data_IF_939645679119
#
_entry.id   IF_939645679119
#
_cell.length_a   1.000
_cell.length_b   1.000
_cell.length_c   1.000
_cell.angle_alpha   90.00
_cell.angle_beta   90.00
_cell.angle_gamma   90.00
#
_symmetry.space_group_name_H-M   'P 1'
#
loop_
_entity.id
_entity.type
_entity.pdbx_description
1 polymer ?
#
# COMPACT_ATOMS: atom_id res chain seq x y z
N UNK A 1 5.20 -1.68 2.19
CA UNK A 1 5.43 -2.35 0.74
C UNK A 1 6.26 -3.20 0.09
N UNK A 2 6.37 -3.84 -0.92
CA UNK A 2 7.88 -4.33 -1.35
C UNK A 2 8.82 -3.39 -2.31
N UNK A 3 10.40 -3.60 -2.34
CA UNK A 3 10.71 -2.86 -3.34
C UNK A 3 11.51 -4.19 -4.04
N UNK A 4 11.80 -3.85 -5.28
CA UNK A 4 11.94 -5.03 -6.37
C UNK A 4 13.68 -3.42 -7.27
N UNK A 5 14.86 -4.25 -7.45
CA UNK A 5 15.78 -3.74 -7.91
C UNK A 5 15.22 -4.24 -9.43
N UNK A 6 15.26 -3.39 -10.30
CA UNK A 6 15.19 -3.64 -12.10
C UNK A 6 17.11 -3.67 -12.76
N UNK A 7 16.44 -4.40 -13.56
CA UNK A 7 18.16 -4.70 -14.43
C UNK A 7 18.44 -3.60 -14.75
N UNK A 8 18.10 -2.36 -14.95
CA UNK A 8 17.59 -1.16 -15.65
C UNK A 8 18.58 -0.24 -14.45
N UNK A 9 18.76 -0.47 -13.33
CA UNK A 9 19.20 -0.07 -12.15
C UNK A 9 17.91 0.56 -11.25
N UNK A 10 16.58 0.90 -12.07
CA UNK A 10 15.53 1.60 -11.51
C UNK A 10 14.91 1.04 -9.74
N UNK A 11 14.36 1.69 -9.64
CA UNK A 11 13.56 0.76 -8.19
C UNK A 11 12.28 1.20 -8.34
N UNK A 12 11.44 0.08 -8.22
CA UNK A 12 9.56 -0.31 -7.95
C UNK A 12 9.82 -0.61 -6.82
N UNK A 13 8.45 0.53 -5.96
CA UNK A 13 8.46 0.28 -4.68
C UNK A 13 6.69 -0.18 -4.76
N UNK A 14 5.96 -0.97 -4.46
CA UNK A 14 4.66 -1.34 -4.60
C UNK A 14 4.28 -1.24 -2.90
N UNK A 15 3.22 -0.06 -2.11
CA UNK A 15 2.54 -0.23 -1.19
C UNK A 15 2.01 -1.03 -0.68
N UNK A 16 1.75 -1.80 0.46
CA UNK A 16 0.61 -2.74 0.98
C UNK A 16 -1.01 -2.28 0.48
N UNK A 17 -1.43 -2.72 0.13
CA UNK A 17 -2.66 -2.83 0.24
C UNK A 17 -3.36 -2.10 1.15
N UNK A 18 -4.15 -0.70 1.32
CA UNK A 18 -4.89 0.33 1.89
C UNK A 18 -3.79 1.13 3.02
N UNK A 19 -2.66 0.74 2.53
CA UNK A 19 -1.38 1.72 3.01
C UNK A 19 -1.25 3.16 2.97
N UNK A 20 -1.49 3.81 3.45
CA UNK A 20 -1.06 5.26 3.33
C UNK A 20 0.11 6.01 4.67
N UNK A 21 0.82 6.56 4.66
CA UNK A 21 1.99 7.13 5.37
C UNK A 21 3.17 7.18 4.43
N UNK A 22 4.37 7.22 5.28
CA UNK A 22 5.93 7.03 5.00
C UNK A 22 6.50 5.93 5.28
N UNK A 23 7.08 5.15 3.89
CA UNK A 23 8.00 4.26 4.21
C UNK A 23 9.15 4.78 3.93
N UNK A 24 9.99 4.38 4.32
CA UNK A 24 11.57 4.30 4.26
C UNK A 24 12.65 2.79 3.90
N UNK A 25 12.97 3.11 2.84
CA UNK A 25 14.19 1.85 2.36
C UNK A 25 15.26 2.57 2.06
N UNK A 26 15.90 1.30 3.29
CA UNK A 26 17.88 1.63 3.21
C UNK A 26 18.35 0.63 1.86
N UNK A 27 19.24 1.46 0.86
CA UNK A 27 19.83 0.34 0.04
C UNK A 27 21.22 0.39 -0.01
N UNK A 28 22.17 -0.04 -0.58
CA UNK A 28 23.27 0.07 -0.44
C UNK A 28 23.88 -0.26 -1.83
N UNK A 29 24.59 0.63 -2.46
CA UNK A 29 25.41 0.82 -3.77
C UNK A 29 26.60 0.55 -4.13
N UNK A 30 27.35 0.07 -4.78
CA UNK A 30 28.36 -1.30 -5.07
C UNK A 30 28.93 -0.43 -6.60
N UNK A 31 30.48 -0.08 -6.39
CA UNK A 31 31.32 0.15 -7.82
C UNK A 31 31.71 -1.05 -8.19
N UNK A 32 31.37 -2.09 -7.47
CA UNK A 32 32.17 -3.21 -8.24
C UNK A 32 33.78 -3.73 -7.82
N UNK A 33 34.55 -2.36 -7.75
CA UNK A 33 35.59 -2.51 -7.07
C UNK A 33 36.30 -2.39 -5.58
N UNK A 34 35.08 -2.52 -4.69
CA UNK A 34 35.19 -2.51 -3.58
C UNK A 34 34.45 -1.17 -3.02
N UNK A 35 34.27 -0.40 -3.40
CA UNK A 35 33.46 0.69 -2.47
C UNK A 35 32.19 0.63 -2.75
N UNK A 36 31.54 1.12 -1.75
CA UNK A 36 29.97 0.78 -1.25
C UNK A 36 29.88 2.25 -0.74
N UNK A 37 28.75 2.84 -0.89
CA UNK A 37 27.47 3.72 -0.72
C UNK A 37 26.10 3.33 -0.18
N UNK A 38 25.48 3.80 1.02
CA UNK A 38 24.20 3.49 1.81
C UNK A 38 23.66 4.91 0.78
N UNK A 39 22.48 4.46 0.32
CA UNK A 39 21.00 5.67 0.35
C UNK A 39 20.00 5.26 1.35
N UNK A 40 18.97 6.29 1.23
CA UNK A 40 17.50 6.35 1.67
C UNK A 40 16.97 6.99 1.17
N UNK A 41 15.89 5.80 0.81
CA UNK A 41 14.50 6.48 -0.30
C UNK A 41 13.62 6.89 0.86
N UNK A 42 13.14 8.00 0.98
CA UNK A 42 11.73 8.17 1.60
C UNK A 42 11.03 8.22 0.51
N UNK A 43 9.54 7.15 0.88
CA UNK A 43 8.28 6.97 -0.12
C UNK A 43 7.30 7.48 0.98
N UNK A 44 6.24 9.02 0.46
CA UNK A 44 5.12 9.19 0.69
C UNK A 44 4.12 8.43 0.44
N UNK A 45 3.24 8.09 0.82
CA UNK A 45 1.56 6.76 -0.46
C UNK A 45 0.73 7.93 0.57
N UNK A 46 0.56 8.55 -0.38
CA UNK A 46 -1.32 9.81 -0.01
C UNK A 46 -2.27 8.90 -0.07
N UNK A 47 -2.97 8.76 0.90
CA UNK A 47 -4.12 8.14 0.86
C UNK A 47 -5.39 8.32 -0.12
N UNK A 48 -6.09 7.62 -0.50
CA UNK A 48 -7.07 7.67 -1.53
C UNK A 48 -8.10 7.69 -0.73
N UNK A 49 -9.46 8.04 -0.61
CA UNK A 49 -10.81 8.02 -0.01
C UNK A 49 -11.33 6.81 -0.49
N UNK A 50 -11.72 5.40 -0.57
CA UNK A 50 -12.59 4.34 -0.76
C UNK A 50 -13.77 4.67 -0.61
N UNK A 51 -14.92 3.93 -1.78
CA UNK A 51 -16.29 4.45 -1.64
C UNK A 51 -16.82 3.31 -0.32
N UNK A 52 -17.65 3.59 0.27
CA UNK A 52 -18.73 2.47 1.40
C UNK A 52 -19.38 0.96 0.32
N UNK A 53 -18.74 0.25 0.92
CA UNK A 53 -19.41 -0.84 0.72
C UNK A 53 -20.66 -0.85 1.16
N UNK A 54 -21.90 -1.35 0.67
CA UNK A 54 -22.89 -1.66 1.24
C UNK A 54 -23.19 -3.33 1.77
N UNK A 55 -23.46 -3.61 2.12
CA UNK A 55 -24.12 -5.15 2.79
C UNK A 55 -25.72 -4.97 2.09
N UNK A 56 -25.96 -6.58 1.99
CA UNK A 56 -27.10 -6.52 1.38
C UNK A 56 -28.12 -6.38 3.47
N UNK A 57 -29.26 -5.48 3.24
CA UNK A 57 -30.18 -5.63 4.17
C UNK A 57 -30.98 -6.92 3.81
N UNK A 58 -31.39 -7.50 5.22
CA UNK A 58 -32.28 -8.34 4.93
C UNK A 58 -33.29 -8.44 6.33
N UNK A 59 -34.47 -8.41 6.21
CA UNK A 59 -35.88 -8.17 7.21
C UNK A 59 -36.46 -9.56 6.99
N UNK A 60 -37.29 -9.76 7.66
CA UNK A 60 -38.42 -10.32 7.14
C UNK A 60 -39.36 -10.11 8.61
N UNK A 61 -40.70 -10.07 8.21
CA UNK A 61 -41.71 -10.20 9.24
C UNK A 61 -42.95 -10.35 9.39
N UNK A 62 -44.02 -10.54 10.44
CA UNK A 62 -44.88 -11.55 10.08
C UNK A 62 -45.82 -10.23 9.95
N UNK A 63 -46.99 -10.77 9.05
CA UNK A 63 -48.40 -9.83 8.95
C UNK A 63 -48.67 -8.93 10.00
N UNK A 64 -49.38 -7.99 9.53
CA UNK A 64 -49.26 -6.63 10.02
C UNK A 64 -48.19 -5.97 11.03
N UNK A 65 -46.85 -6.64 11.39
CA UNK A 65 -45.63 -6.25 11.88
C UNK A 65 -44.66 -5.24 11.07
N UNK A 66 -44.61 -4.37 11.46
CA UNK A 66 -43.73 -3.32 10.66
C UNK A 66 -42.36 -3.35 10.50
N UNK A 67 -41.16 -3.50 9.45
CA UNK A 67 -39.69 -3.17 9.98
C UNK A 67 -39.56 -1.92 9.88
N UNK A 68 -38.34 -1.54 10.67
CA UNK A 68 -37.76 -0.53 10.16
C UNK A 68 -36.19 -0.12 10.93
#
# INVERSE_FOLDING_TARGET
GTVVINPDGTLTYTPNANFNGTDTVTYTVSDGAGGVAMGTLTVTVTAVNDAPVAGADTATTDEDTPVT
#
